data_IF_826690001047
#
_entry.id   IF_826690001047
#
_cell.length_a   1.000
_cell.length_b   1.000
_cell.length_c   1.000
_cell.angle_alpha   90.00
_cell.angle_beta   90.00
_cell.angle_gamma   90.00
#
_symmetry.space_group_name_H-M   'P 1'
#
loop_
_entity.id
_entity.type
_entity.pdbx_description
1 polymer ?
#
# COMPACT_ATOMS: atom_id res chain seq x y z
N UNK A 1 17.41 -44.85 28.40
CA UNK A 1 16.81 -44.21 27.21
C UNK A 1 16.29 -42.82 26.84
N UNK A 2 17.08 -41.63 26.16
CA UNK A 2 16.76 -40.77 26.30
C UNK A 2 16.51 -40.49 24.85
N UNK A 3 14.92 -40.21 24.58
CA UNK A 3 15.16 -39.70 22.49
C UNK A 3 15.00 -38.37 22.56
N UNK A 4 15.80 -37.86 21.88
CA UNK A 4 16.38 -36.38 21.51
C UNK A 4 15.17 -35.76 20.42
N UNK A 5 14.18 -35.11 20.41
CA UNK A 5 13.36 -34.48 19.53
C UNK A 5 13.84 -33.71 18.91
N UNK A 6 13.95 -33.52 17.51
CA UNK A 6 14.74 -32.51 17.02
C UNK A 6 13.32 -31.52 15.60
N UNK A 7 13.55 -30.37 17.24
CA UNK A 7 12.93 -29.22 16.24
C UNK A 7 13.07 -28.94 15.07
N UNK A 8 12.67 -28.74 14.03
CA UNK A 8 13.27 -28.30 12.72
C UNK A 8 12.05 -26.89 12.89
N UNK A 9 13.47 -26.29 12.55
CA UNK A 9 13.18 -24.33 12.24
C UNK A 9 12.22 -24.49 11.41
N UNK A 10 10.84 -23.63 11.22
CA UNK A 10 10.20 -23.39 10.18
C UNK A 10 10.27 -21.47 9.94
N UNK A 11 11.27 -21.48 9.03
CA UNK A 11 11.57 -20.13 9.15
C UNK A 11 11.82 -19.87 7.62
N UNK A 12 10.66 -20.03 7.14
CA UNK A 12 10.68 -18.79 5.29
C UNK A 12 9.12 -19.15 5.03
N UNK A 13 8.50 -17.88 5.46
CA UNK A 13 7.76 -17.54 5.06
C UNK A 13 6.82 -15.90 4.44
N UNK A 14 7.65 -15.41 5.02
CA UNK A 14 7.28 -14.00 4.91
C UNK A 14 7.94 -12.99 4.13
N UNK A 15 8.78 -13.36 2.86
CA UNK A 15 9.08 -13.21 1.65
C UNK A 15 8.21 -13.33 0.40
N UNK A 16 7.22 -14.17 0.48
CA UNK A 16 6.37 -14.34 -0.55
C UNK A 16 5.05 -13.53 -0.69
N UNK A 17 5.01 -12.26 0.33
CA UNK A 17 3.74 -11.92 0.31
C UNK A 17 3.80 -10.81 -0.73
N UNK A 18 5.17 -10.37 -1.02
CA UNK A 18 5.13 -8.72 -1.92
C UNK A 18 5.70 -9.48 -3.42
N UNK A 19 5.54 -10.66 -4.03
CA UNK A 19 6.19 -11.30 -5.11
C UNK A 19 5.37 -12.45 -5.69
N UNK A 20 4.24 -11.34 -6.45
CA UNK A 20 3.18 -12.35 -6.97
C UNK A 20 3.62 -13.34 -8.46
N UNK A 21 4.94 -13.85 -7.97
CA UNK A 21 5.43 -15.30 -8.72
C UNK A 21 5.39 -16.45 -8.70
N UNK A 22 5.17 -17.27 -9.35
CA UNK A 22 5.54 -18.91 -9.28
C UNK A 22 6.73 -18.98 -9.50
N UNK A 23 7.88 -19.38 -9.39
CA UNK A 23 9.19 -19.70 -9.97
C UNK A 23 8.43 -20.81 -11.02
N UNK A 24 8.82 -20.63 -12.45
CA UNK A 24 9.14 -21.97 -13.00
C UNK A 24 10.25 -21.57 -14.11
N UNK A 25 11.30 -22.26 -14.53
CA UNK A 25 11.76 -22.51 -15.89
C UNK A 25 12.49 -22.04 -16.85
N UNK A 26 13.61 -21.88 -16.82
CA UNK A 26 14.77 -21.26 -17.61
C UNK A 26 14.25 -22.04 -19.36
N UNK A 27 14.44 -21.94 -20.01
CA UNK A 27 14.81 -22.45 -21.50
C UNK A 27 15.95 -20.97 -22.21
N UNK A 28 17.02 -22.01 -21.88
CA UNK A 28 18.02 -21.20 -23.03
C UNK A 28 17.93 -20.94 -24.43
N UNK A 29 18.44 -19.98 -25.02
CA UNK A 29 18.33 -19.77 -26.75
C UNK A 29 19.66 -18.75 -26.83
N UNK A 30 20.58 -19.44 -27.73
CA UNK A 30 21.81 -19.25 -28.14
C UNK A 30 21.60 -17.88 -29.46
N UNK A 31 22.10 -17.13 -30.25
CA UNK A 31 22.26 -16.59 -31.43
C UNK A 31 23.03 -15.08 -31.28
N UNK A 32 24.30 -15.21 -31.20
CA UNK A 32 25.30 -14.96 -32.43
C UNK A 32 24.95 -13.36 -33.01
N UNK A 33 26.17 -12.46 -32.41
CA UNK A 33 26.92 -11.39 -32.95
C UNK A 33 26.71 -10.64 -33.91
N UNK A 34 27.15 -9.73 -34.01
CA UNK A 34 27.16 -9.00 -34.98
C UNK A 34 28.11 -7.70 -34.43
N UNK A 35 29.44 -6.87 -33.91
CA UNK A 35 30.08 -5.64 -34.08
C UNK A 35 30.19 -4.49 -35.33
N UNK A 36 30.90 -3.27 -35.67
CA UNK A 36 31.42 -2.74 -34.73
C UNK A 36 31.18 -1.37 -34.79
N UNK A 37 31.35 -0.59 -33.95
CA UNK A 37 32.03 0.30 -33.90
C UNK A 37 32.61 1.21 -32.33
N UNK A 38 33.58 1.20 -32.27
CA UNK A 38 34.69 2.20 -31.19
C UNK A 38 34.10 3.83 -31.62
N UNK A 39 33.69 4.41 -29.84
CA UNK A 39 33.47 5.73 -30.01
C UNK A 39 34.38 5.89 -28.36
N UNK A 40 35.11 6.26 -28.21
CA UNK A 40 36.28 7.14 -27.15
C UNK A 40 35.30 7.37 -25.87
N UNK A 41 35.71 6.43 -24.83
CA UNK A 41 35.29 6.91 -23.09
C UNK A 41 35.67 7.80 -22.98
N UNK A 42 35.15 8.73 -22.42
CA UNK A 42 35.56 9.55 -21.26
C UNK A 42 35.64 8.77 -19.79
N UNK A 43 36.20 9.23 -18.77
CA UNK A 43 36.11 8.65 -17.56
C UNK A 43 35.45 9.51 -16.94
N UNK A 44 33.69 9.22 -16.60
CA UNK A 44 32.61 9.95 -15.37
C UNK A 44 33.15 9.15 -14.12
N UNK A 45 34.10 10.01 -13.31
CA UNK A 45 34.33 9.99 -12.11
C UNK A 45 33.57 10.32 -11.08
N UNK A 46 32.35 10.31 -10.89
CA UNK A 46 31.29 10.92 -10.14
C UNK A 46 30.32 9.87 -9.52
N UNK A 47 30.72 8.86 -9.40
CA UNK A 47 29.70 7.92 -8.40
C UNK A 47 30.34 7.07 -7.33
N UNK A 48 29.74 7.33 -6.01
CA UNK A 48 29.97 7.07 -4.88
C UNK A 48 29.28 5.31 -4.92
N UNK A 49 30.76 4.69 -4.35
CA UNK A 49 30.51 3.34 -4.48
C UNK A 49 29.20 2.81 -3.31
N UNK A 50 28.23 2.37 -4.84
CA UNK A 50 27.07 1.57 -3.56
C UNK A 50 27.42 0.99 -2.20
N UNK A 51 26.88 1.76 -0.91
CA UNK A 51 26.93 0.56 0.07
C UNK A 51 26.23 -0.67 0.18
N UNK A 52 27.07 -1.62 0.39
CA UNK A 52 26.21 -2.62 0.47
C UNK A 52 25.19 -2.95 1.28
N UNK A 53 24.31 -3.52 0.48
CA UNK A 53 22.89 -3.57 1.77
C UNK A 53 22.84 -4.31 3.02
N UNK A 54 22.40 -3.08 4.04
CA UNK A 54 22.97 -3.92 5.53
C UNK A 54 22.21 -4.96 5.51
N UNK A 55 22.55 -5.85 6.20
CA UNK A 55 21.87 -7.13 6.85
C UNK A 55 20.32 -6.81 7.41
N UNK A 56 19.76 -7.78 6.55
CA UNK A 56 17.91 -7.67 6.85
C UNK A 56 17.86 -7.50 8.29
N UNK A 57 17.14 -6.74 8.62
CA UNK A 57 16.33 -6.94 9.93
C UNK A 57 15.79 -7.26 9.60
N UNK A 58 15.45 -8.88 10.75
CA UNK A 58 14.26 -9.74 10.54
C UNK A 58 13.56 -8.58 11.50
N UNK A 59 12.03 -8.96 10.63
CA UNK A 59 10.52 -7.81 10.77
C UNK A 59 10.63 -8.60 11.72
N UNK A 60 10.64 -7.93 13.24
CA UNK A 60 10.08 -8.39 14.26
C UNK A 60 8.56 -9.63 14.24
N UNK A 61 8.22 -10.53 14.46
CA UNK A 61 6.71 -11.35 14.48
C UNK A 61 5.96 -10.41 15.07
N UNK A 62 5.01 -9.74 14.58
CA UNK A 62 3.91 -8.88 15.51
C UNK A 62 3.56 -10.06 15.67
N UNK A 63 2.63 -10.22 16.99
CA UNK A 63 2.09 -10.97 17.78
C UNK A 63 1.13 -10.35 16.90
N UNK A 64 -0.37 -11.32 16.99
CA UNK A 64 -1.55 -10.97 17.11
C UNK A 64 -2.28 -10.14 17.83
N UNK A 65 -3.19 -9.35 17.69
CA UNK A 65 -3.69 -8.42 18.94
C UNK A 65 -4.66 -9.84 19.32
N UNK A 66 -4.30 -9.04 21.09
CA UNK A 66 -4.25 -10.48 22.23
C UNK A 66 -5.96 -10.71 21.84
N UNK A 67 -6.24 -12.46 21.32
CA UNK A 67 -7.88 -12.79 20.94
C UNK A 67 -7.95 -12.99 19.67
N UNK A 68 -7.21 -13.01 18.84
CA UNK A 68 -7.50 -13.34 17.55
C UNK A 68 -8.61 -13.00 16.40
N UNK A 69 -9.12 -11.71 17.22
CA UNK A 69 -10.18 -11.23 16.44
C UNK A 69 -10.12 -9.54 16.19
N UNK A 70 -9.78 -8.76 15.21
CA UNK A 70 -10.17 -7.45 14.83
C UNK A 70 -11.56 -7.05 14.81
N UNK A 71 -11.73 -5.97 16.33
CA UNK A 71 -12.90 -5.50 16.36
C UNK A 71 -13.11 -4.79 15.23
N UNK A 72 -14.92 -4.92 14.86
CA UNK A 72 -15.60 -4.15 13.41
C UNK A 72 -15.21 -2.47 12.90
N UNK A 73 -15.11 -1.75 14.76
CA UNK A 73 -14.90 -0.57 13.95
C UNK A 73 -13.32 0.04 13.48
N UNK A 74 -12.31 -1.00 13.96
CA UNK A 74 -10.95 -0.85 13.34
C UNK A 74 -11.08 -1.32 12.01
N UNK A 75 -12.00 -2.43 11.27
CA UNK A 75 -12.07 -2.38 9.48
C UNK A 75 -13.12 -1.95 8.77
N UNK A 76 -14.18 -0.86 9.93
CA UNK A 76 -14.63 0.13 8.69
C UNK A 76 -14.14 1.68 9.40
N UNK A 77 -13.09 1.86 10.29
CA UNK A 77 -12.68 2.84 10.26
C UNK A 77 -13.25 4.24 11.27
N UNK A 78 -14.37 3.24 12.38
CA UNK A 78 -14.95 4.14 12.89
C UNK A 78 -14.95 4.00 14.49
N UNK A 79 -13.06 4.84 14.55
CA UNK A 79 -12.58 5.10 15.54
C UNK A 79 -12.39 6.73 15.45
N UNK A 80 -11.75 7.18 16.66
CA UNK A 80 -11.42 8.27 17.01
C UNK A 80 -9.56 8.09 17.32
N UNK A 81 -8.87 8.20 16.52
CA UNK A 81 -7.26 7.67 16.78
C UNK A 81 -6.52 8.62 17.77
N UNK A 82 -6.79 9.72 18.38
CA UNK A 82 -6.46 10.38 19.51
C UNK A 82 -6.93 9.87 20.44
N UNK A 83 -7.97 8.54 20.66
CA UNK A 83 -8.48 8.00 21.86
C UNK A 83 -7.84 6.62 21.79
N UNK A 84 -7.42 6.13 20.65
CA UNK A 84 -7.50 4.51 20.46
C UNK A 84 -6.10 4.53 20.68
N UNK A 85 -5.31 3.57 22.17
CA UNK A 85 -4.13 3.15 21.89
C UNK A 85 -3.44 2.54 20.93
N UNK A 86 -4.00 2.09 19.77
CA UNK A 86 -3.88 1.16 18.78
C UNK A 86 -2.97 2.31 17.76
N UNK A 87 -3.60 3.61 17.39
CA UNK A 87 -2.90 4.68 17.09
C UNK A 87 -1.83 5.57 17.54
N UNK A 88 -0.79 6.03 17.00
CA UNK A 88 0.01 6.84 17.03
C UNK A 88 0.23 7.95 16.08
N UNK A 89 0.63 9.45 16.58
CA UNK A 89 1.41 10.54 15.93
C UNK A 89 2.14 10.11 14.52
N UNK A 90 2.10 10.47 13.32
CA UNK A 90 3.56 10.37 13.01
C UNK A 90 4.24 11.49 13.46
N UNK A 91 6.08 11.44 13.86
CA UNK A 91 6.41 12.37 13.83
C UNK A 91 6.22 13.85 12.45
N UNK A 92 6.26 15.19 12.92
CA UNK A 92 6.31 16.33 12.07
C UNK A 92 7.31 16.63 11.33
N UNK A 93 8.81 15.55 11.47
CA UNK A 93 9.44 15.96 10.68
C UNK A 93 9.38 14.73 9.24
N UNK A 94 8.30 13.85 9.69
CA UNK A 94 8.08 12.82 8.58
C UNK A 94 6.70 13.23 7.57
N UNK A 95 6.26 13.97 8.04
CA UNK A 95 4.71 14.57 7.46
C UNK A 95 4.42 15.54 6.25
N UNK A 96 4.29 15.00 5.47
CA UNK A 96 3.55 15.40 4.00
C UNK A 96 2.24 16.24 3.96
N UNK A 97 1.37 15.94 4.44
CA UNK A 97 0.24 16.39 4.34
C UNK A 97 -0.52 16.44 5.94
N UNK A 98 -1.74 16.52 5.92
CA UNK A 98 -2.57 16.68 7.10
C UNK A 98 -3.08 15.12 7.98
N UNK A 99 -2.88 14.23 7.54
CA UNK A 99 -3.21 13.39 8.54
C UNK A 99 -2.16 12.77 9.03
N UNK A 100 -2.14 12.76 10.29
CA UNK A 100 -0.86 12.37 11.20
C UNK A 100 -0.98 11.22 12.23
N UNK A 101 -2.24 10.29 11.62
CA UNK A 101 -2.29 9.31 12.76
C UNK A 101 -2.18 7.89 12.03
N UNK A 102 -1.62 6.95 12.29
CA UNK A 102 -1.16 5.62 11.92
C UNK A 102 -1.36 4.49 13.06
N UNK A 103 -1.70 3.52 12.52
CA UNK A 103 -1.30 1.95 13.34
C UNK A 103 0.27 2.19 14.10
N UNK A 104 0.38 2.06 15.40
CA UNK A 104 1.41 2.46 15.81
C UNK A 104 2.28 1.75 15.58
N UNK A 105 2.50 0.63 15.39
CA UNK A 105 3.37 -0.28 14.90
C UNK A 105 4.04 -0.09 13.20
N UNK A 106 3.05 0.54 12.35
CA UNK A 106 3.10 1.23 10.71
C UNK A 106 4.11 2.29 10.94
N UNK A 107 3.28 3.00 12.24
CA UNK A 107 4.46 4.45 12.42
C UNK A 107 5.73 4.02 12.86
N UNK A 108 6.00 3.62 13.72
CA UNK A 108 7.40 2.79 14.26
C UNK A 108 7.79 2.04 13.24
N UNK A 109 7.52 1.12 11.76
CA UNK A 109 8.10 0.86 11.29
C UNK A 109 8.33 1.76 10.06
N UNK A 110 7.46 2.82 9.59
CA UNK A 110 7.94 3.84 8.73
C UNK A 110 9.14 4.83 9.29
N UNK A 111 8.93 5.38 10.81
CA UNK A 111 10.14 6.20 11.02
C UNK A 111 11.61 5.57 10.52
N UNK A 112 11.41 4.01 11.24
CA UNK A 112 12.92 3.48 10.60
C UNK A 112 12.77 3.53 8.97
N UNK A 113 12.24 3.29 8.53
CA UNK A 113 11.89 3.24 7.20
C UNK A 113 12.22 4.79 5.96
N UNK A 114 11.77 5.58 7.10
CA UNK A 114 12.57 7.01 6.94
C UNK A 114 13.85 7.17 7.13
N UNK A 115 14.32 7.51 8.25
CA UNK A 115 15.87 7.25 8.83
C UNK A 115 16.35 6.80 8.04
N UNK A 116 16.45 5.39 7.40
CA UNK A 116 17.38 4.61 6.57
C UNK A 116 17.17 5.06 4.94
N UNK A 117 16.12 6.16 4.60
CA UNK A 117 16.18 6.07 3.54
C UNK A 117 16.71 7.47 3.31
N UNK A 118 16.80 8.73 4.23
CA UNK A 118 17.54 10.10 4.68
C UNK A 118 19.20 9.61 4.69
N UNK A 119 19.71 8.42 5.57
CA UNK A 119 21.10 7.80 5.14
C UNK A 119 21.57 7.78 4.09
N UNK A 120 20.51 7.39 3.06
CA UNK A 120 20.59 6.90 1.83
C UNK A 120 20.64 8.32 0.75
N UNK A 121 19.93 9.28 1.82
CA UNK A 121 19.78 10.83 0.89
C UNK A 121 18.65 10.81 -0.10
N UNK A 122 17.72 9.90 0.76
CA UNK A 122 16.26 10.41 0.01
C UNK A 122 15.08 10.62 1.19
N UNK A 123 14.34 11.64 1.00
CA UNK A 123 13.01 11.80 1.86
C UNK A 123 11.74 11.28 1.61
N UNK A 124 11.31 10.74 2.74
CA UNK A 124 10.02 10.13 2.80
C UNK A 124 9.32 10.74 3.78
N UNK A 125 7.94 11.07 3.35
CA UNK A 125 6.97 11.77 3.80
C UNK A 125 5.81 11.16 3.84
N UNK A 126 5.35 11.10 4.96
CA UNK A 126 3.99 10.65 4.68
C UNK A 126 2.61 11.61 4.32
N UNK A 127 1.93 11.54 3.56
CA UNK A 127 0.80 12.65 2.73
C UNK A 127 -0.27 11.90 3.22
N UNK A 128 -1.12 10.85 3.42
CA UNK A 128 -1.77 10.14 3.95
C UNK A 128 -1.24 9.05 4.86
N UNK A 129 -1.88 8.47 5.75
CA UNK A 129 -2.06 7.34 6.86
C UNK A 129 -3.59 7.37 6.73
N UNK A 130 -3.99 6.95 8.15
CA UNK A 130 -5.37 6.82 8.69
C UNK A 130 -6.56 7.35 8.06
N UNK A 131 -7.33 7.17 7.77
CA UNK A 131 -8.93 7.85 7.49
C UNK A 131 -9.99 7.48 8.22
N UNK A 132 -10.83 8.27 8.68
CA UNK A 132 -12.00 7.47 9.32
C UNK A 132 -12.77 7.21 8.47
N UNK A 133 -14.02 6.73 8.69
CA UNK A 133 -15.23 6.52 8.04
C UNK A 133 -16.01 7.94 7.56
N UNK A 134 -15.81 8.61 8.61
CA UNK A 134 -16.47 10.21 7.92
C UNK A 134 -15.85 10.78 6.79
N UNK A 135 -14.33 10.68 7.08
CA UNK A 135 -13.08 11.46 6.05
C UNK A 135 -13.44 10.62 4.57
N UNK A 136 -13.58 9.47 5.04
CA UNK A 136 -13.66 8.53 3.40
C UNK A 136 -15.29 8.95 2.69
N UNK A 137 -16.35 8.61 3.31
CA UNK A 137 -17.62 9.29 3.20
C UNK A 137 -17.12 11.03 2.44
N UNK A 138 -16.73 11.97 3.40
CA UNK A 138 -16.47 12.85 2.85
C UNK A 138 -15.57 13.19 0.87
N UNK A 139 -14.57 12.50 0.78
CA UNK A 139 -13.76 12.10 -0.22
C UNK A 139 -15.03 11.54 -1.29
N UNK A 140 -15.28 10.52 -1.10
CA UNK A 140 -16.15 10.05 -1.73
C UNK A 140 -17.55 10.65 -2.05
N UNK A 141 -18.51 11.17 -1.38
CA UNK A 141 -19.45 12.08 -1.65
C UNK A 141 -19.34 13.36 -2.31
N UNK A 142 -18.20 14.02 -1.83
CA UNK A 142 -17.61 15.19 -2.89
C UNK A 142 -16.89 14.61 -4.24
N UNK A 143 -16.36 13.77 -4.44
CA UNK A 143 -16.22 13.20 -6.29
C UNK A 143 -17.85 12.10 -6.55
N UNK A 144 -18.66 11.98 -5.85
CA UNK A 144 -19.97 11.40 -6.27
C UNK A 144 -20.96 12.80 -6.45
N UNK A 145 -21.20 13.36 -5.84
CA UNK A 145 -21.72 14.89 -5.80
C UNK A 145 -21.45 15.63 -7.20
N UNK A 146 -20.21 15.69 -7.41
CA UNK A 146 -19.49 16.52 -8.43
C UNK A 146 -18.55 17.68 -7.73
N UNK A 147 -18.67 18.25 -6.63
CA UNK A 147 -17.72 19.12 -5.47
C UNK A 147 -16.32 18.88 -5.89
N UNK A 148 -15.96 17.56 -6.31
CA UNK A 148 -14.55 17.40 -6.82
C UNK A 148 -14.69 16.34 -8.01
N UNK A 149 -13.98 17.01 -8.90
CA UNK A 149 -13.95 16.46 -10.13
C UNK A 149 -13.05 15.30 -10.43
N UNK A 150 -13.52 13.61 -11.30
CA UNK A 150 -12.31 12.88 -11.19
C UNK A 150 -12.04 12.96 -12.91
N UNK A 151 -10.92 12.89 -13.21
CA UNK A 151 -10.46 12.90 -14.41
C UNK A 151 -11.12 14.33 -15.31
N UNK A 152 -11.02 14.81 -14.54
CA UNK A 152 -11.28 16.33 -14.94
C UNK A 152 -12.86 16.62 -15.47
N UNK A 153 -13.89 15.58 -14.78
CA UNK A 153 -15.06 15.74 -14.89
C UNK A 153 -16.15 15.64 -13.45
N UNK A 154 -17.00 16.21 -13.84
CA UNK A 154 -18.27 16.41 -12.51
C UNK A 154 -18.94 15.35 -13.15
N UNK A 155 -18.81 13.89 -11.90
CA UNK A 155 -19.39 12.84 -12.24
C UNK A 155 -20.88 12.91 -12.46
N UNK A 156 -21.75 13.53 -11.07
CA UNK A 156 -22.83 13.68 -11.49
C UNK A 156 -23.84 13.82 -12.21
N UNK A 157 -22.54 14.45 -13.23
CA UNK A 157 -23.38 15.17 -14.50
C UNK A 157 -23.22 13.99 -15.67
N UNK A 158 -21.72 14.34 -15.73
CA UNK A 158 -21.32 12.98 -16.49
C UNK A 158 -21.48 11.36 -16.58
N UNK A 159 -21.84 11.29 -15.36
CA UNK A 159 -21.73 9.76 -15.28
C UNK A 159 -22.78 9.56 -14.68
N UNK A 160 -24.47 9.74 -15.17
CA UNK A 160 -25.48 9.36 -14.48
C UNK A 160 -25.97 8.24 -13.67
N UNK A 161 -25.61 6.69 -14.37
CA UNK A 161 -25.76 5.47 -13.84
C UNK A 161 -25.41 5.45 -12.41
N UNK A 162 -25.62 4.99 -11.34
CA UNK A 162 -24.88 5.03 -10.12
C UNK A 162 -23.92 3.93 -10.00
N UNK A 163 -23.43 3.05 -10.80
CA UNK A 163 -22.41 1.69 -10.50
C UNK A 163 -21.56 2.44 -11.65
N UNK A 164 -21.85 2.76 -12.58
CA UNK A 164 -20.53 3.61 -13.52
C UNK A 164 -19.81 4.48 -12.76
N UNK A 165 -20.98 4.94 -12.28
CA UNK A 165 -20.09 6.91 -11.30
C UNK A 165 -19.44 6.16 -10.44
N UNK A 166 -19.85 5.00 -9.56
CA UNK A 166 -18.94 4.08 -8.46
C UNK A 166 -17.95 3.46 -9.02
N UNK A 167 -17.84 2.95 -9.67
CA UNK A 167 -16.70 2.39 -10.46
C UNK A 167 -15.94 3.32 -11.33
N UNK A 168 -15.80 4.57 -11.50
CA UNK A 168 -15.37 5.57 -12.00
C UNK A 168 -14.94 6.35 -10.94
N UNK A 169 -15.04 6.13 -9.79
CA UNK A 169 -14.52 7.12 -8.30
C UNK A 169 -13.27 5.71 -7.88
N UNK A 170 -13.75 4.63 -8.19
CA UNK A 170 -13.52 3.31 -7.57
C UNK A 170 -11.81 3.03 -8.25
N UNK A 171 -11.49 4.04 -9.26
CA UNK A 171 -10.07 4.28 -9.60
C UNK A 171 -9.39 4.04 -8.84
N UNK A 172 -9.18 5.22 -8.12
CA UNK A 172 -8.43 5.90 -7.08
C UNK A 172 -8.90 6.12 -5.61
N UNK A 173 -10.39 5.86 -5.11
CA UNK A 173 -10.86 6.38 -3.86
C UNK A 173 -12.02 4.69 -3.65
N UNK A 174 -11.30 4.84 -2.48
CA UNK A 174 -12.27 3.51 -1.78
C UNK A 174 -13.55 3.95 -1.71
N UNK A 175 -14.93 2.73 -1.32
CA UNK A 175 -16.30 3.49 -0.84
C UNK A 175 -15.79 3.76 0.70
N UNK A 176 -16.62 4.16 1.69
CA UNK A 176 -17.05 4.37 3.24
C UNK A 176 -17.07 2.53 3.77
N UNK A 177 -16.27 2.38 4.63
CA UNK A 177 -16.06 1.24 5.24
C UNK A 177 -15.00 0.24 4.02
N UNK A 178 -14.48 0.55 2.94
CA UNK A 178 -14.00 -0.38 2.46
C UNK A 178 -12.55 0.19 1.85
N UNK A 179 -11.94 1.09 2.82
CA UNK A 179 -10.68 1.44 2.81
C UNK A 179 -9.64 1.30 3.67
N UNK A 180 -8.75 0.57 2.74
CA UNK A 180 -7.37 0.06 3.77
C UNK A 180 -6.58 1.29 4.83
N UNK A 181 -7.33 2.59 4.24
CA UNK A 181 -6.68 3.51 5.73
C UNK A 181 -7.41 3.34 6.54
N UNK A 182 -8.55 2.68 7.05
CA UNK A 182 -8.89 2.88 7.81
C UNK A 182 -8.22 1.75 9.01
N UNK A 183 -7.32 1.05 8.59
CA UNK A 183 -6.97 0.71 9.20
C UNK A 183 -4.87 0.87 10.18
N UNK A 184 -5.02 2.45 9.24
CA UNK A 184 -3.77 2.95 10.00
C UNK A 184 -2.94 2.41 9.34
N UNK A 185 -2.43 1.32 8.70
CA UNK A 185 -1.81 0.48 7.85
C UNK A 185 -1.22 1.07 6.90
N UNK A 186 -1.61 1.58 5.87
CA UNK A 186 -1.64 2.27 4.71
C UNK A 186 -1.37 3.62 4.82
N UNK A 187 -0.10 3.53 4.07
CA UNK A 187 0.48 4.93 4.04
C UNK A 187 1.00 5.49 2.45
N UNK A 188 0.17 6.76 2.40
CA UNK A 188 0.62 7.22 0.89
C UNK A 188 1.82 8.36 1.11
N UNK A 189 2.97 7.81 0.21
CA UNK A 189 4.40 8.58 0.41
C UNK A 189 4.37 9.34 -0.73
N UNK A 190 4.82 10.69 -0.08
CA UNK A 190 5.69 11.77 -1.10
C UNK A 190 4.68 12.44 -1.78
N UNK A 191 4.03 11.81 -3.02
CA UNK A 191 2.86 12.26 -3.73
C UNK A 191 1.60 11.22 -4.44
N UNK A 192 0.46 11.87 -4.71
CA UNK A 192 -0.82 11.29 -5.09
C UNK A 192 -1.02 11.25 -6.44
N UNK A 193 0.36 11.51 -7.20
CA UNK A 193 0.07 11.35 -8.78
C UNK A 193 1.49 10.05 -8.99
N UNK A 194 1.18 9.33 -9.64
CA UNK A 194 1.90 8.26 -10.47
C UNK A 194 2.93 9.35 -11.87
N UNK A 195 2.78 10.34 -11.95
CA UNK A 195 3.38 11.15 -13.10
C UNK A 195 4.65 11.69 -12.06
N UNK A 196 4.31 11.90 -11.09
CA UNK A 196 5.23 12.36 -10.00
C UNK A 196 6.53 11.08 -10.06
N UNK A 197 6.49 10.22 -9.64
CA UNK A 197 7.05 8.71 -9.79
C UNK A 197 7.87 8.61 -11.01
N UNK A 198 7.30 9.23 -12.04
CA UNK A 198 8.30 9.20 -13.77
C UNK A 198 9.26 10.22 -13.94
N UNK A 199 9.25 10.93 -12.70
CA UNK A 199 10.11 12.43 -12.71
C UNK A 199 11.40 11.68 -12.41
N UNK A 200 12.53 12.46 -12.43
CA UNK A 200 13.89 12.05 -11.89
C UNK A 200 14.14 11.66 -10.48
N UNK A 201 13.68 12.70 -9.49
CA UNK A 201 13.89 11.84 -8.36
C UNK A 201 12.70 11.20 -7.38
N UNK A 202 11.47 11.37 -8.04
CA UNK A 202 10.53 10.63 -7.98
C UNK A 202 10.60 8.98 -8.48
N UNK A 203 10.76 8.95 -9.39
CA UNK A 203 11.44 7.36 -9.82
C UNK A 203 12.55 6.58 -8.90
N UNK A 204 13.82 8.05 -8.25
CA UNK A 204 14.72 7.16 -7.38
C UNK A 204 13.97 6.89 -6.29
N UNK A 205 12.82 7.53 -5.36
CA UNK A 205 12.47 7.33 -4.31
C UNK A 205 11.46 5.56 -4.65
N UNK A 206 10.65 5.84 -5.93
CA UNK A 206 9.95 4.74 -6.14
C UNK A 206 10.98 3.45 -6.45
N UNK A 207 11.92 3.52 -6.76
CA UNK A 207 13.40 2.65 -7.17
C UNK A 207 13.77 1.85 -5.28
N UNK A 208 14.10 3.19 -4.80
CA UNK A 208 14.47 2.99 -3.09
C UNK A 208 13.49 1.99 -2.72
N UNK A 209 12.23 2.41 -2.42
CA UNK A 209 11.35 2.03 -1.74
C UNK A 209 10.64 0.54 -2.26
N UNK A 210 11.09 0.35 -3.49
CA UNK A 210 10.64 -1.11 -4.04
C UNK A 210 11.62 -1.82 -4.17
N UNK A 211 13.15 -1.61 -3.37
CA UNK A 211 13.67 -2.47 -3.33
C UNK A 211 14.58 -2.34 -1.77
N UNK A 212 13.78 -1.38 -1.17
CA UNK A 212 13.87 -1.50 0.71
C UNK A 212 12.40 -1.53 1.64
N UNK A 213 11.70 -1.18 1.08
CA UNK A 213 10.43 -1.09 2.00
C UNK A 213 10.06 -2.20 2.43
N UNK A 214 9.99 -3.30 2.16
CA UNK A 214 10.10 -4.79 2.27
C UNK A 214 10.55 -5.56 3.38
N UNK A 215 11.86 -4.70 3.49
CA UNK A 215 12.92 -4.53 4.85
C UNK A 215 11.81 -4.16 6.46
N UNK A 216 10.99 -3.40 6.33
CA UNK A 216 10.66 -3.24 7.37
C UNK A 216 8.78 -3.37 7.12
N UNK A 217 8.55 -4.06 6.35
CA UNK A 217 6.98 -4.89 6.41
C UNK A 217 6.56 -4.16 5.42
N UNK A 218 6.61 -2.92 4.53
CA UNK A 218 5.81 -2.66 3.92
C UNK A 218 5.80 -3.06 2.53
N UNK A 219 4.88 -3.00 1.46
CA UNK A 219 4.40 -3.83 0.18
C UNK A 219 3.51 -2.80 -0.32
N UNK A 220 3.99 -2.22 -1.86
CA UNK A 220 3.09 -1.90 -2.79
C UNK A 220 1.87 -2.92 -2.77
N UNK A 221 0.31 -2.58 -2.59
CA UNK A 221 -0.03 -3.35 -2.52
C UNK A 221 -0.82 -3.15 -3.50
N UNK A 222 -1.17 -1.85 -4.34
CA UNK A 222 -2.37 -1.40 -5.54
C UNK A 222 -0.74 -1.21 -6.75
N UNK A 223 -0.23 -2.62 -6.92
CA UNK A 223 0.69 -2.55 -8.35
C UNK A 223 -0.19 -2.33 -9.78
N UNK A 224 0.81 -2.54 -10.72
CA UNK A 224 -0.17 -2.40 -12.24
C UNK A 224 -0.93 -3.87 -12.22
N UNK A 225 -2.32 -3.46 -13.15
CA UNK A 225 -3.15 -3.82 -13.31
C UNK A 225 -2.59 -4.80 -14.56
N UNK A 226 -3.00 -5.79 -14.76
CA UNK A 226 -2.71 -6.43 -16.52
C UNK A 226 -2.32 -8.08 -16.29
N UNK A 227 -1.98 -8.93 -17.26
CA UNK A 227 -1.59 -10.05 -17.46
C UNK A 227 -0.64 -10.54 -16.17
N UNK A 228 0.48 -10.13 -15.82
CA UNK A 228 1.39 -9.94 -15.19
C UNK A 228 0.93 -9.45 -14.01
N UNK A 229 -0.13 -8.50 -13.23
CA UNK A 229 -0.63 -7.84 -12.52
C UNK A 229 -1.73 -8.33 -11.63
N UNK A 230 -2.36 -7.65 -10.90
CA UNK A 230 -3.53 -7.85 -10.64
C UNK A 230 -4.49 -7.51 -11.29
N UNK A 231 -5.40 -8.80 -11.05
CA UNK A 231 -5.96 -8.82 -12.32
C UNK A 231 -7.58 -7.66 -11.91
N UNK A 232 -7.84 -6.94 -10.49
CA UNK A 232 -8.87 -6.39 -10.37
C UNK A 232 -8.62 -5.33 -9.53
N UNK A 233 -9.27 -4.43 -8.76
CA UNK A 233 -9.28 -3.38 -7.86
C UNK A 233 -8.71 -2.13 -8.67
N UNK A 234 -8.50 -0.95 -7.55
CA UNK A 234 -8.11 -0.36 -7.54
C UNK A 234 -6.76 0.24 -9.25
N UNK A 235 -6.55 1.49 -10.10
CA UNK A 235 -5.43 1.01 -10.76
C UNK A 235 -4.14 1.48 -9.62
N UNK A 236 -3.24 1.27 -10.75
CA UNK A 236 -1.66 1.71 -9.77
C UNK A 236 -1.66 2.69 -9.07
N UNK A 237 -1.42 2.41 -7.94
CA UNK A 237 -1.23 3.43 -6.54
C UNK A 237 0.64 3.33 -6.43
N UNK A 238 1.91 4.30 -7.13
CA UNK A 238 2.76 4.16 -6.47
C UNK A 238 3.19 4.80 -5.16
N UNK A 239 2.59 5.33 -4.67
CA UNK A 239 2.76 6.19 -3.81
C UNK A 239 2.11 5.19 -2.17
N UNK A 240 1.16 4.36 -2.26
CA UNK A 240 0.49 3.81 -1.56
C UNK A 240 0.99 2.41 -1.19
N UNK A 241 1.30 2.24 0.16
CA UNK A 241 2.37 1.38 0.90
C UNK A 241 1.67 0.88 2.10
N UNK A 242 1.48 -0.61 2.21
CA UNK A 242 0.81 -1.02 3.59
C UNK A 242 1.86 -1.60 4.29
N UNK A 243 1.35 -1.41 5.22
CA UNK A 243 2.16 -2.53 6.83
C UNK A 243 1.97 -4.02 6.67
N UNK A 244 2.56 -5.07 5.82
CA UNK A 244 2.05 -6.05 5.90
C UNK A 244 1.50 -6.87 7.18
N UNK A 245 2.83 -6.97 8.29
CA UNK A 245 2.78 -7.52 9.54
C UNK A 245 0.79 -7.57 10.12
N UNK A 246 0.50 -6.07 10.24
CA UNK A 246 -0.84 -5.66 10.44
C UNK A 246 -1.85 -6.21 9.78
N UNK A 247 -1.38 -5.25 8.37
CA UNK A 247 -2.74 -5.33 7.73
C UNK A 247 -3.05 -6.72 7.07
N UNK A 248 -1.92 -7.65 6.91
CA UNK A 248 -2.75 -9.23 6.13
C UNK A 248 -3.39 -9.63 7.34
N UNK A 249 -3.50 -9.10 8.90
CA UNK A 249 -5.01 -9.94 9.61
C UNK A 249 -6.30 -9.12 9.49
N UNK A 250 -5.92 -7.73 9.31
CA UNK A 250 -7.43 -7.21 9.10
C UNK A 250 -7.80 -7.59 7.98
N UNK A 251 -6.79 -7.90 6.90
CA UNK A 251 -7.74 -8.47 5.34
C UNK A 251 -8.07 -9.53 5.80
N UNK A 252 -7.30 -10.59 6.51
CA UNK A 252 -7.98 -11.93 6.63
C UNK A 252 -9.40 -11.98 7.55
N UNK A 253 -9.85 -10.88 8.47
CA UNK A 253 -10.62 -10.65 9.27
C UNK A 253 -11.77 -9.98 8.57
N UNK A 254 -11.52 -9.36 7.39
CA UNK A 254 -12.55 -7.88 7.06
C UNK A 254 -13.89 -8.99 5.99
N UNK A 255 -13.43 -9.84 5.80
CA UNK A 255 -14.68 -11.00 5.10
C UNK A 255 -15.25 -11.59 5.84
N UNK A 256 -15.02 -11.58 7.11
CA UNK A 256 -16.12 -12.63 7.67
C UNK A 256 -16.98 -11.92 8.51
N UNK A 257 -16.28 -10.64 9.00
CA UNK A 257 -17.13 -9.57 10.08
C UNK A 257 -17.88 -8.54 9.46
N UNK A 258 -17.19 -8.21 7.97
CA UNK A 258 -17.87 -6.87 7.04
C UNK A 258 -18.58 -7.69 5.88
N UNK A 259 -20.37 -7.27 6.26
CA UNK A 259 -21.04 -7.64 5.19
C UNK A 259 -21.32 -6.45 4.77
N UNK A 260 -22.33 -6.50 3.45
CA UNK A 260 -22.58 -5.72 2.81
C UNK A 260 -23.65 -4.18 3.28
N UNK A 261 -24.36 -4.70 4.73
CA UNK A 261 -24.99 -4.20 5.48
C UNK A 261 -24.17 -3.00 5.92
N UNK A 262 -22.99 -3.19 6.33
CA UNK A 262 -21.70 -2.23 7.08
C UNK A 262 -22.00 -1.39 5.79
N UNK A 263 -21.71 -1.23 4.71
CA UNK A 263 -20.87 -0.40 3.28
C UNK A 263 -22.22 0.22 3.48
N UNK A 264 -22.70 1.05 4.20
CA UNK A 264 -23.77 1.85 3.61
C UNK A 264 -23.96 3.34 4.41
N UNK A 265 -24.33 4.43 4.35
CA UNK A 265 -24.77 5.47 5.06
C UNK A 265 -23.87 6.55 4.48
N UNK A 266 -23.51 6.41 2.98
CA UNK A 266 -23.08 6.88 1.88
C UNK A 266 -24.18 7.14 0.95
N UNK A 267 -23.46 7.94 -0.01
CA UNK A 267 -23.98 8.38 -1.49
C UNK A 267 -24.00 7.36 -2.33
N UNK A 268 -24.50 6.55 -2.86
CA UNK A 268 -23.97 5.33 -3.63
C UNK A 268 -24.02 3.67 -3.18
N UNK A 269 -23.96 3.96 -1.76
CA UNK A 269 -23.85 2.68 -0.99
C UNK A 269 -24.76 1.24 -1.93
N UNK A 270 -25.50 1.56 -2.36
CA UNK A 270 -26.15 0.57 -3.07
C UNK A 270 -25.48 -0.06 -4.19
N UNK A 271 -24.80 0.51 -4.86
CA UNK A 271 -23.70 -0.28 -5.73
C UNK A 271 -22.67 -0.88 -5.27
N UNK A 272 -22.33 -0.75 -4.18
CA UNK A 272 -21.25 -2.08 -3.35
C UNK A 272 -21.35 -3.49 -3.64
N UNK A 273 -22.53 -3.72 -3.94
CA UNK A 273 -23.27 -5.34 -3.72
C UNK A 273 -22.80 -5.51 -5.31
N UNK A 274 -23.36 -4.66 -6.11
CA UNK A 274 -23.63 -4.61 -7.72
C UNK A 274 -22.36 -5.14 -7.94
N UNK A 275 -21.22 -4.42 -7.44
CA UNK A 275 -19.21 -3.97 -7.63
C UNK A 275 -19.10 -5.32 -7.60
N UNK A 276 -19.23 -6.12 -6.20
CA UNK A 276 -18.63 -6.90 -5.52
C UNK A 276 -17.44 -6.42 -4.80
N UNK A 277 -17.65 -5.35 -4.22
CA UNK A 277 -16.60 -3.94 -3.72
C UNK A 277 -15.73 -5.11 -2.61
N UNK A 278 -16.10 -5.93 -2.10
CA UNK A 278 -15.78 -6.69 -0.77
C UNK A 278 -14.59 -7.86 -1.78
N UNK A 279 -14.63 -8.11 -2.74
CA UNK A 279 -14.41 -8.90 -3.46
C UNK A 279 -13.13 -8.25 -4.28
N UNK A 280 -13.58 -7.69 -5.08
CA UNK A 280 -12.84 -7.02 -6.18
C UNK A 280 -11.89 -5.58 -5.83
N UNK A 281 -12.07 -5.19 -4.20
CA UNK A 281 -11.10 -3.89 -4.42
C UNK A 281 -10.87 -4.21 -3.20
N UNK A 282 -11.19 -4.88 -1.60
CA UNK A 282 -10.64 -4.92 -0.29
C UNK A 282 -9.87 -6.15 -0.27
N UNK A 283 -9.84 -7.42 -1.13
CA UNK A 283 -9.01 -8.77 -0.83
C UNK A 283 -8.16 -8.63 -2.45
#
# INVERSE_FOLDING_TARGET
>A
MRVVGTFASMAVLALAACSGKPADDAIVAVAQSSEPATVASYPDSSQPPAAEPAPPVAAEEVEAPSGNHVALKYLIGDIDPAKDPMFAKIPEKYLGGSRVWGHKDAVDAFVRMAEDAASNGYVLKAVSAFRSFSDQKEIWENKWNGKTAVGGKKLNVSTPDPKARALKILEFSSMPATSRHHWGTDFDINNLNNSYFNTRDGKRIYDWLTSHAPQYGFCQVYSAKGADGRPTGYEEEKWHWSYMPVASWYLKQYPIDVGYERIAGFDGATSAKDIDVIKNYVQ
#
